data_IF_678306525236
#
_entry.id   IF_678306525236
#
_cell.length_a   1.000
_cell.length_b   1.000
_cell.length_c   1.000
_cell.angle_alpha   90.00
_cell.angle_beta   90.00
_cell.angle_gamma   90.00
#
_symmetry.space_group_name_H-M   'P 1'
#
loop_
_entity.id
_entity.type
_entity.pdbx_description
1 polymer ?
#
# COMPACT_ATOMS: atom_id res chain seq x y z
N UNK A 1 -31.09 -16.78 65.02
CA UNK A 1 -29.40 -16.23 65.07
C UNK A 1 -29.68 -16.48 63.85
N UNK A 2 -29.90 -15.95 62.98
CA UNK A 2 -29.98 -16.47 61.08
C UNK A 2 -29.87 -15.36 60.48
N UNK A 3 -28.64 -16.31 59.45
CA UNK A 3 -28.50 -15.74 57.83
C UNK A 3 -28.87 -13.98 57.25
N UNK A 4 -27.80 -13.18 56.90
CA UNK A 4 -28.60 -12.90 55.82
C UNK A 4 -27.45 -12.01 54.99
N UNK A 5 -26.68 -12.81 54.39
CA UNK A 5 -25.41 -12.58 53.69
C UNK A 5 -25.05 -11.57 52.68
N UNK A 6 -25.02 -10.29 52.47
CA UNK A 6 -24.53 -9.54 51.52
C UNK A 6 -24.85 -10.36 49.88
N UNK A 7 -25.25 -9.44 49.00
CA UNK A 7 -26.00 -9.51 48.06
C UNK A 7 -24.67 -8.91 47.01
N UNK A 8 -24.12 -9.79 46.58
CA UNK A 8 -23.57 -9.37 45.59
C UNK A 8 -23.84 -9.93 44.39
N UNK A 9 -24.16 -8.60 43.07
CA UNK A 9 -24.60 -8.98 41.93
C UNK A 9 -23.48 -9.23 41.52
N UNK A 10 -23.06 -10.38 40.72
CA UNK A 10 -22.59 -11.30 39.93
C UNK A 10 -22.76 -10.67 38.40
N UNK A 11 -22.00 -9.79 38.33
CA UNK A 11 -22.15 -9.37 36.45
C UNK A 11 -21.75 -10.65 35.72
N UNK A 12 -22.22 -11.13 34.88
CA UNK A 12 -22.23 -12.06 33.75
C UNK A 12 -21.31 -11.39 32.69
N UNK A 13 -20.15 -11.50 32.43
CA UNK A 13 -19.70 -10.75 31.70
C UNK A 13 -19.79 -12.14 30.35
N UNK A 14 -20.10 -12.38 28.85
CA UNK A 14 -20.03 -12.89 28.20
C UNK A 14 -18.99 -12.66 27.40
N UNK A 15 -17.77 -12.91 27.78
CA UNK A 15 -16.71 -13.00 26.75
C UNK A 15 -17.08 -13.31 25.11
N UNK A 16 -17.53 -12.65 24.46
CA UNK A 16 -18.02 -13.32 23.27
C UNK A 16 -16.52 -14.04 22.58
N UNK A 17 -16.33 -15.36 22.15
CA UNK A 17 -15.11 -15.55 21.41
C UNK A 17 -15.51 -15.59 20.12
N UNK A 18 -15.33 -14.44 19.44
CA UNK A 18 -15.32 -14.52 18.02
C UNK A 18 -13.99 -14.91 17.67
N UNK A 19 -14.51 -16.57 17.33
CA UNK A 19 -13.22 -17.72 15.93
C UNK A 19 -13.62 -16.90 15.00
N UNK A 20 -12.48 -16.02 14.82
CA UNK A 20 -12.26 -15.57 13.61
C UNK A 20 -11.53 -16.78 12.51
N UNK A 21 -13.03 -17.38 11.99
CA UNK A 21 -12.30 -18.56 10.86
C UNK A 21 -11.30 -17.57 9.81
N UNK A 22 -10.25 -17.93 10.21
CA UNK A 22 -9.39 -17.44 9.49
C UNK A 22 -9.43 -18.39 7.90
N UNK A 23 -10.26 -17.98 7.19
CA UNK A 23 -9.71 -18.31 5.64
C UNK A 23 -8.92 -17.90 5.24
N UNK A 24 -7.66 -18.55 5.09
CA UNK A 24 -6.69 -18.25 4.10
C UNK A 24 -7.28 -17.52 3.21
N UNK A 25 -6.99 -16.32 3.25
CA UNK A 25 -7.60 -15.46 1.74
C UNK A 25 -6.20 -16.59 0.53
N UNK A 26 -6.43 -17.46 -0.19
CA UNK A 26 -5.88 -17.85 -1.53
C UNK A 26 -6.28 -16.50 -2.55
N UNK A 27 -5.20 -16.28 -3.12
CA UNK A 27 -4.93 -15.43 -4.12
C UNK A 27 -3.84 -14.05 -4.25
N UNK A 28 -3.65 -13.69 -5.16
CA UNK A 28 -2.00 -12.76 -5.69
C UNK A 28 -2.40 -12.00 -3.96
N UNK A 29 -0.66 -11.93 -3.72
CA UNK A 29 -0.14 -11.23 -2.35
C UNK A 29 0.85 -9.90 -2.78
N UNK A 30 0.47 -8.84 -3.14
CA UNK A 30 1.93 -8.16 -3.82
C UNK A 30 2.02 -7.66 -1.75
N UNK A 31 3.89 -7.53 -2.36
CA UNK A 31 4.18 -6.54 -1.49
C UNK A 31 5.66 -6.08 -1.92
N UNK A 32 5.45 -4.88 -1.16
CA UNK A 32 5.78 -3.56 -1.80
C UNK A 32 7.06 -3.01 -0.93
N UNK A 33 8.62 -3.57 -1.47
CA UNK A 33 9.72 -3.05 -0.85
C UNK A 33 10.63 -1.55 -1.55
N UNK A 34 12.02 -1.10 -0.94
CA UNK A 34 12.76 0.15 -2.11
C UNK A 34 12.37 0.87 -2.23
N UNK A 35 10.94 1.25 -1.71
CA UNK A 35 10.35 2.83 -2.41
C UNK A 35 11.59 3.91 -2.78
N UNK A 36 12.17 3.92 -3.56
CA UNK A 36 12.92 5.03 -4.33
C UNK A 36 12.15 6.16 -4.69
N UNK A 37 12.70 7.47 -4.35
CA UNK A 37 12.39 8.60 -5.28
C UNK A 37 13.57 9.55 -5.83
N UNK A 38 13.42 10.15 -7.20
CA UNK A 38 14.31 10.39 -7.51
C UNK A 38 13.67 11.89 -8.44
N UNK A 39 14.16 12.83 -8.35
CA UNK A 39 14.36 14.33 -9.21
C UNK A 39 15.15 14.31 -10.26
N UNK A 40 14.80 14.20 -11.35
CA UNK A 40 15.71 14.65 -12.23
C UNK A 40 14.86 15.33 -14.16
N UNK A 41 15.83 15.40 -14.81
CA UNK A 41 14.84 15.67 -15.99
C UNK A 41 15.10 14.13 -16.96
N UNK A 42 13.63 14.24 -17.43
CA UNK A 42 13.85 12.84 -18.58
C UNK A 42 13.32 13.22 -19.78
N UNK A 43 13.84 12.45 -21.29
CA UNK A 43 13.00 13.43 -22.59
C UNK A 43 11.24 12.63 -22.27
N UNK A 44 10.35 13.71 -22.72
CA UNK A 44 8.97 13.60 -22.91
C UNK A 44 8.72 13.74 -23.94
N UNK A 45 8.11 13.25 -25.21
CA UNK A 45 7.62 13.37 -26.87
C UNK A 45 8.61 13.67 -27.33
N UNK A 46 10.34 14.04 -26.92
CA UNK A 46 11.46 14.76 -27.52
C UNK A 46 11.71 16.18 -26.71
N UNK A 47 10.78 16.39 -25.91
CA UNK A 47 11.31 17.36 -24.92
C UNK A 47 12.28 17.14 -23.44
N UNK A 48 12.85 17.63 -23.05
CA UNK A 48 13.35 17.12 -22.07
C UNK A 48 12.67 18.29 -20.54
N UNK A 49 11.96 17.06 -20.24
CA UNK A 49 10.67 18.02 -19.15
C UNK A 49 11.19 17.71 -17.44
N UNK A 50 11.19 18.26 -16.48
CA UNK A 50 11.49 18.26 -15.07
C UNK A 50 10.68 17.29 -14.64
N UNK A 51 10.84 16.34 -13.57
CA UNK A 51 9.90 15.10 -12.81
C UNK A 51 10.60 14.98 -11.77
N UNK A 52 9.54 13.68 -11.14
CA UNK A 52 9.88 12.78 -10.30
C UNK A 52 9.79 11.58 -10.56
N UNK A 53 10.45 10.45 -10.42
CA UNK A 53 10.75 9.28 -10.95
C UNK A 53 10.28 8.50 -9.50
N UNK A 54 9.20 7.38 -9.18
CA UNK A 54 9.25 6.78 -7.80
C UNK A 54 9.68 5.29 -8.22
N UNK A 55 10.43 4.76 -7.91
CA UNK A 55 10.96 3.35 -7.77
C UNK A 55 10.35 2.37 -6.43
N UNK A 56 10.15 1.07 -6.99
CA UNK A 56 9.92 0.17 -5.87
C UNK A 56 9.95 -1.17 -6.30
N UNK A 57 10.08 -2.28 -5.74
CA UNK A 57 10.16 -3.49 -5.87
C UNK A 57 9.23 -4.31 -5.37
N UNK A 58 8.17 -5.03 -6.11
CA UNK A 58 7.46 -5.80 -6.25
C UNK A 58 6.91 -7.31 -6.05
N UNK A 59 6.75 -7.61 -5.08
CA UNK A 59 6.78 -9.28 -5.24
C UNK A 59 5.75 -10.06 -5.02
N UNK A 60 5.31 -11.12 -5.94
CA UNK A 60 3.97 -11.91 -5.42
C UNK A 60 3.81 -12.87 -4.40
N UNK A 61 3.83 -12.60 -2.87
CA UNK A 61 4.06 -13.56 -2.28
C UNK A 61 3.01 -14.69 -1.81
N UNK A 62 1.82 -14.56 -3.20
CA UNK A 62 0.60 -15.38 -2.83
C UNK A 62 0.60 -16.36 -4.63
N UNK A 63 -0.65 -16.60 -4.84
CA UNK A 63 -0.24 -17.28 -5.90
C UNK A 63 -0.68 -16.31 -6.91
N UNK A 64 -0.29 -17.23 -8.40
CA UNK A 64 -0.07 -16.35 -9.87
C UNK A 64 -1.38 -15.25 -9.74
N UNK A 65 -1.03 -14.43 -10.16
CA UNK A 65 -2.65 -13.21 -10.14
C UNK A 65 -2.41 -12.27 -11.27
N UNK A 66 -3.34 -11.30 -10.86
CA UNK A 66 -3.18 -10.04 -11.17
C UNK A 66 -3.00 -9.06 -9.56
N UNK A 67 -2.01 -8.31 -10.23
CA UNK A 67 -2.12 -7.15 -8.22
C UNK A 67 -2.12 -5.75 -9.28
N UNK A 68 -3.54 -5.45 -8.38
CA UNK A 68 -3.59 -3.70 -9.20
C UNK A 68 -2.41 -2.84 -8.00
N UNK A 69 -1.80 -1.60 -9.04
CA UNK A 69 -1.11 -1.00 -7.92
C UNK A 69 -0.96 0.25 -8.19
N UNK A 70 -1.34 1.32 -7.28
CA UNK A 70 -1.60 2.68 -7.31
C UNK A 70 -0.36 3.18 -6.88
N UNK A 71 0.50 3.99 -7.51
CA UNK A 71 1.63 5.26 -7.33
C UNK A 71 0.98 6.24 -7.01
N UNK A 72 1.27 6.95 -5.84
CA UNK A 72 0.79 8.67 -4.98
C UNK A 72 1.60 9.52 -4.58
N UNK A 73 2.17 10.26 -5.68
CA UNK A 73 2.95 11.18 -5.64
C UNK A 73 2.35 12.79 -5.04
N UNK A 74 3.01 12.99 -3.68
CA UNK A 74 2.40 14.28 -3.13
C UNK A 74 3.41 15.52 -2.68
N UNK A 75 2.72 16.57 -2.82
CA UNK A 75 4.14 17.98 -2.68
C UNK A 75 3.50 18.82 -2.60
N UNK A 76 3.83 20.23 -2.16
CA UNK A 76 3.45 21.38 -1.84
C UNK A 76 2.49 22.08 -2.89
N UNK A 77 2.80 21.59 -3.99
CA UNK A 77 1.93 21.99 -5.77
C UNK A 77 1.35 20.89 -5.74
N UNK A 78 0.94 19.66 -5.35
CA UNK A 78 -0.33 19.04 -5.23
C UNK A 78 -0.09 17.27 -4.82
N UNK A 79 -1.10 16.75 -5.30
CA UNK A 79 -0.93 15.40 -5.65
C UNK A 79 -1.04 14.52 -6.73
N UNK A 80 -0.22 13.56 -7.46
CA UNK A 80 -0.75 12.47 -8.64
C UNK A 80 -1.52 11.21 -8.63
N UNK A 81 -1.72 10.79 -9.18
CA UNK A 81 -2.03 8.84 -8.86
C UNK A 81 -1.84 8.63 -10.39
N UNK A 82 -0.81 7.69 -10.35
CA UNK A 82 -0.72 6.64 -11.55
C UNK A 82 -1.18 5.29 -11.03
N UNK A 83 -2.00 4.65 -11.98
CA UNK A 83 -2.76 3.15 -11.75
C UNK A 83 -2.34 1.99 -12.52
N UNK A 84 -1.61 1.22 -12.31
CA UNK A 84 -1.58 -0.09 -13.50
C UNK A 84 -1.84 -1.61 -12.82
N UNK A 85 -2.32 -2.23 -13.61
CA UNK A 85 -2.68 -3.65 -13.53
C UNK A 85 -1.50 -4.77 -14.05
N UNK A 86 -0.57 -5.17 -12.92
CA UNK A 86 0.38 -6.55 -13.24
C UNK A 86 -0.36 -7.94 -13.26
N UNK A 87 0.38 -8.54 -14.55
CA UNK A 87 0.28 -9.92 -13.81
C UNK A 87 1.65 -10.42 -13.40
N UNK A 88 1.56 -11.21 -12.43
CA UNK A 88 2.67 -11.76 -11.29
C UNK A 88 2.49 -13.47 -11.34
N UNK A 89 3.46 -14.06 -11.50
CA UNK A 89 3.51 -15.35 -11.34
C UNK A 89 3.47 -15.52 -9.37
N UNK A 90 3.59 -16.66 -9.01
CA UNK A 90 4.18 -16.98 -7.43
C UNK A 90 5.79 -16.82 -7.43
N UNK A 91 5.82 -16.01 -6.54
CA UNK A 91 7.08 -15.65 -6.12
C UNK A 91 7.65 -14.50 -7.22
N UNK A 92 7.04 -14.18 -7.89
CA UNK A 92 7.44 -13.50 -8.96
C UNK A 92 7.82 -12.11 -8.62
N UNK A 93 9.64 -11.81 -8.92
CA UNK A 93 9.78 -10.27 -8.44
C UNK A 93 9.47 -9.13 -9.34
N UNK A 94 9.58 -7.73 -9.33
CA UNK A 94 9.74 -6.92 -10.70
C UNK A 94 10.42 -5.83 -10.21
N UNK A 95 11.29 -5.05 -10.62
CA UNK A 95 11.45 -3.76 -10.32
C UNK A 95 10.55 -2.85 -11.22
N UNK A 96 10.01 -1.84 -10.68
CA UNK A 96 8.84 -0.76 -10.97
C UNK A 96 9.58 0.67 -10.68
N UNK A 97 9.15 1.05 -12.13
CA UNK A 97 9.44 2.69 -12.05
C UNK A 97 8.34 3.71 -12.70
N UNK A 98 7.85 4.47 -12.22
CA UNK A 98 6.70 5.69 -12.30
C UNK A 98 7.43 7.06 -12.59
N UNK A 99 7.32 7.95 -13.66
CA UNK A 99 7.94 9.18 -13.89
C UNK A 99 6.15 9.94 -13.75
N UNK A 100 6.41 10.98 -13.07
CA UNK A 100 5.61 12.25 -13.02
C UNK A 100 5.80 13.34 -13.22
N UNK A 101 5.40 14.30 -14.22
CA UNK A 101 5.98 15.44 -14.98
C UNK A 101 5.45 16.84 -14.68
N UNK A 102 5.09 16.44 -13.41
CA UNK A 102 3.82 17.93 -12.71
C UNK A 102 4.58 18.46 -11.71
N UNK A 103 5.66 18.03 -10.89
CA UNK A 103 6.10 18.44 -10.11
C UNK A 103 7.01 19.39 -10.33
N UNK A 104 7.04 20.44 -10.18
CA UNK A 104 8.47 21.29 -10.62
C UNK A 104 9.27 21.69 -10.21
N UNK A 105 10.42 22.14 -10.19
CA UNK A 105 12.11 22.47 -9.71
C UNK A 105 11.86 22.89 -8.81
N UNK A 106 10.89 23.33 -8.39
CA UNK A 106 11.16 24.17 -7.09
C UNK A 106 10.13 23.48 -5.95
N UNK A 107 9.41 22.42 -6.06
CA UNK A 107 8.31 21.86 -5.33
C UNK A 107 9.04 21.19 -4.19
N UNK A 108 8.52 21.36 -2.56
CA UNK A 108 8.76 20.75 -1.41
C UNK A 108 7.77 20.24 -0.82
N UNK A 109 8.43 19.04 0.25
CA UNK A 109 7.65 18.56 0.93
C UNK A 109 7.28 16.76 0.20
N UNK A 110 8.12 16.45 -0.82
CA UNK A 110 7.02 15.71 -1.66
C UNK A 110 7.56 13.98 -1.11
N UNK A 111 6.27 13.22 -1.58
CA UNK A 111 6.66 12.20 -0.50
C UNK A 111 5.93 11.53 -1.43
N UNK A 112 6.46 9.96 -1.44
CA UNK A 112 5.84 8.79 -2.31
C UNK A 112 4.81 7.81 -1.66
N UNK A 113 3.74 7.21 -2.27
CA UNK A 113 3.21 5.93 -1.35
C UNK A 113 2.64 5.39 -2.24
N UNK A 114 2.91 3.91 -2.30
CA UNK A 114 2.98 2.83 -3.14
C UNK A 114 2.01 1.55 -2.32
N UNK A 115 0.71 1.56 -3.13
CA UNK A 115 -0.44 1.01 -2.40
C UNK A 115 -0.65 -0.24 -3.46
N UNK A 116 -0.58 -1.58 -3.24
CA UNK A 116 -0.57 -2.72 -4.27
C UNK A 116 -2.04 -3.39 -3.14
N UNK A 117 -3.06 -4.06 -4.00
CA UNK A 117 -4.30 -4.83 -3.61
C UNK A 117 -4.42 -5.96 -4.86
N UNK A 118 -4.83 -7.18 -4.32
CA UNK A 118 -4.56 -8.33 -5.58
C UNK A 118 -6.07 -7.89 -6.24
#
# INVERSE_FOLDING_TARGET
>A
MTEMGIKRKALAIVLLSVAVLGGCLRGPRGRVSNITRQEHPELINGNLDWGSEVGFDLKNEGESGMIHITVTLSCSEGQWVRSQDIFLEAGQFKHLTYFFQEPTINTTNLQALVRVNP
#
